data_IF_304952811819
#
_entry.id   IF_304952811819
#
_cell.length_a   1.000
_cell.length_b   1.000
_cell.length_c   1.000
_cell.angle_alpha   90.00
_cell.angle_beta   90.00
_cell.angle_gamma   90.00
#
_symmetry.space_group_name_H-M   'P 1'
#
loop_
_entity.id
_entity.type
_entity.pdbx_description
1 polymer ?
#
# COMPACT_ATOMS: atom_id res chain seq x y z
N UNK A 1 38.95 -51.06 -11.54
CA UNK A 1 37.92 -50.25 -12.90
C UNK A 1 36.72 -50.16 -11.77
N UNK A 2 36.93 -49.32 -10.72
CA UNK A 2 35.87 -48.53 -10.03
C UNK A 2 35.88 -47.22 -9.37
N UNK A 3 37.38 -46.77 -9.26
CA UNK A 3 37.45 -45.68 -8.65
C UNK A 3 37.73 -44.51 -9.63
N UNK A 4 37.43 -44.75 -10.58
CA UNK A 4 37.92 -43.84 -12.03
C UNK A 4 36.35 -42.97 -12.24
N UNK A 5 35.68 -43.70 -12.20
CA UNK A 5 33.51 -43.12 -12.62
C UNK A 5 33.15 -42.44 -11.11
N UNK A 6 34.12 -42.84 -9.55
CA UNK A 6 33.22 -41.81 -8.91
C UNK A 6 33.91 -40.40 -8.75
N UNK A 7 34.91 -39.96 -9.62
CA UNK A 7 35.42 -38.70 -9.51
C UNK A 7 34.56 -38.06 -10.97
N UNK A 8 34.62 -38.93 -11.74
CA UNK A 8 33.62 -38.53 -12.66
C UNK A 8 32.23 -37.90 -12.56
N UNK A 9 31.60 -38.50 -12.12
CA UNK A 9 29.94 -38.42 -11.09
C UNK A 9 30.08 -37.13 -10.24
N UNK A 10 31.25 -36.67 -9.42
CA UNK A 10 30.99 -35.79 -8.43
C UNK A 10 31.97 -34.64 -9.57
N UNK A 11 32.15 -34.52 -10.39
CA UNK A 11 32.58 -33.36 -11.23
C UNK A 11 31.19 -32.69 -12.42
N UNK A 12 30.64 -33.78 -12.55
CA UNK A 12 29.03 -33.64 -13.17
C UNK A 12 28.04 -32.91 -12.32
N UNK A 13 28.17 -33.62 -11.29
CA UNK A 13 26.78 -32.88 -10.01
C UNK A 13 27.19 -31.79 -9.66
N UNK A 14 28.85 -31.23 -9.72
CA UNK A 14 29.42 -29.69 -9.76
C UNK A 14 28.63 -28.61 -10.64
N UNK A 15 29.03 -29.54 -11.95
CA UNK A 15 28.50 -28.41 -13.17
C UNK A 15 26.91 -28.23 -13.34
N UNK A 16 26.41 -28.92 -13.00
CA UNK A 16 24.69 -28.78 -13.25
C UNK A 16 24.29 -27.51 -12.38
N UNK A 17 24.96 -27.61 -10.76
CA UNK A 17 24.74 -27.03 -10.18
C UNK A 17 25.13 -25.21 -10.40
N UNK A 18 26.13 -25.33 -11.42
CA UNK A 18 26.47 -23.79 -11.47
C UNK A 18 26.36 -23.34 -13.34
N UNK A 19 25.03 -24.31 -13.94
CA UNK A 19 24.63 -24.61 -15.15
C UNK A 19 23.03 -24.21 -14.78
N UNK A 20 22.43 -23.83 -13.29
CA UNK A 20 21.10 -24.02 -13.36
C UNK A 20 21.18 -21.99 -12.97
N UNK A 21 20.54 -21.33 -13.86
CA UNK A 21 20.41 -20.02 -14.15
C UNK A 21 19.77 -19.59 -12.94
N UNK A 22 19.80 -18.63 -11.98
CA UNK A 22 19.44 -17.90 -10.82
C UNK A 22 18.16 -17.11 -11.36
N UNK A 23 17.14 -17.51 -12.43
CA UNK A 23 15.98 -17.19 -12.80
C UNK A 23 15.30 -17.55 -11.55
N UNK A 24 15.68 -17.35 -10.13
CA UNK A 24 14.89 -17.00 -9.13
C UNK A 24 13.99 -15.94 -9.88
N UNK A 25 12.59 -16.42 -10.61
CA UNK A 25 11.70 -15.52 -11.00
C UNK A 25 11.69 -14.37 -10.31
N UNK A 26 11.67 -12.71 -10.55
CA UNK A 26 10.92 -11.80 -9.77
C UNK A 26 9.64 -11.80 -10.43
N UNK A 27 8.90 -12.95 -10.00
CA UNK A 27 7.53 -13.12 -10.49
C UNK A 27 6.78 -12.02 -9.39
N UNK A 28 6.59 -10.67 -10.09
CA UNK A 28 5.18 -9.69 -9.25
C UNK A 28 4.83 -10.40 -8.70
N UNK A 29 4.17 -10.52 -7.68
CA UNK A 29 3.36 -11.13 -6.69
C UNK A 29 2.12 -10.01 -7.42
N UNK A 30 1.19 -11.46 -7.72
CA UNK A 30 -0.11 -10.49 -8.51
C UNK A 30 -1.35 -11.05 -7.60
N UNK A 31 -2.09 -10.06 -7.54
CA UNK A 31 -3.16 -9.64 -7.32
C UNK A 31 -4.63 -10.08 -8.08
N UNK A 32 -5.33 -11.00 -7.53
CA UNK A 32 -6.71 -10.96 -8.56
C UNK A 32 -7.77 -9.83 -8.43
N UNK A 33 -7.52 -8.97 -7.50
CA UNK A 33 -8.06 -8.12 -7.23
C UNK A 33 -7.80 -6.58 -7.56
N UNK A 34 -8.03 -6.41 -8.84
CA UNK A 34 -7.42 -5.14 -9.42
C UNK A 34 -7.94 -3.90 -8.08
N UNK A 35 -6.38 -3.00 -7.59
CA UNK A 35 -6.63 -2.35 -6.12
C UNK A 35 -6.05 -0.79 -6.91
N UNK A 36 -6.75 -0.02 -6.02
CA UNK A 36 -6.13 1.26 -6.38
C UNK A 36 -5.38 2.25 -5.45
N UNK A 37 -4.10 2.33 -5.14
CA UNK A 37 -3.60 2.85 -4.30
C UNK A 37 -3.60 4.40 -4.02
N UNK A 38 -3.99 5.00 -3.73
CA UNK A 38 -4.19 6.68 -3.19
C UNK A 38 -2.94 6.83 -2.49
N UNK A 39 -1.87 7.38 -2.87
CA UNK A 39 -0.85 8.00 -1.84
C UNK A 39 -0.80 9.32 -1.59
N UNK A 40 -0.45 10.10 -0.60
CA UNK A 40 -0.59 11.51 -0.13
C UNK A 40 0.29 12.11 0.65
N UNK A 41 1.59 12.58 1.02
CA UNK A 41 2.30 13.08 1.63
C UNK A 41 2.63 14.28 1.75
N UNK A 42 2.79 15.20 2.49
CA UNK A 42 2.91 16.74 2.38
C UNK A 42 4.55 17.09 2.09
N UNK A 43 5.11 16.14 2.38
CA UNK A 43 6.46 16.35 2.26
C UNK A 43 7.70 15.24 2.23
N UNK A 44 7.28 14.34 0.50
CA UNK A 44 7.58 13.02 0.18
C UNK A 44 8.45 12.92 0.40
N UNK A 45 9.90 13.87 -0.06
CA UNK A 45 11.05 13.86 0.13
C UNK A 45 11.75 13.43 1.33
N UNK A 46 11.04 13.52 2.69
CA UNK A 46 11.46 13.51 3.71
C UNK A 46 10.69 12.07 4.54
N UNK A 47 9.47 11.80 3.56
CA UNK A 47 9.02 10.05 4.15
C UNK A 47 9.65 8.72 4.17
N UNK A 48 9.51 8.12 5.09
CA UNK A 48 10.30 7.01 5.07
C UNK A 48 9.03 5.94 5.01
N UNK A 49 8.32 5.61 5.67
CA UNK A 49 7.02 4.38 5.98
C UNK A 49 6.32 4.45 4.61
N UNK A 50 5.87 5.89 4.24
CA UNK A 50 4.83 6.15 3.03
C UNK A 50 5.46 6.02 1.69
N UNK A 51 6.76 6.13 1.66
CA UNK A 51 7.64 5.91 0.53
C UNK A 51 8.21 3.95 0.87
N UNK A 52 8.39 3.35 1.45
CA UNK A 52 8.40 2.10 1.68
C UNK A 52 7.15 1.10 1.17
N UNK A 53 6.11 1.79 1.87
CA UNK A 53 4.67 1.65 2.05
C UNK A 53 4.23 1.56 -0.05
N UNK A 54 4.14 2.79 -0.78
CA UNK A 54 4.11 3.05 -2.10
C UNK A 54 5.10 2.13 -2.75
N UNK A 55 6.28 1.91 -2.65
CA UNK A 55 7.17 0.90 -3.33
C UNK A 55 7.21 -0.13 -3.24
N UNK A 56 6.81 -0.52 -2.22
CA UNK A 56 6.12 -2.25 -2.20
C UNK A 56 4.80 -2.21 -2.72
N UNK A 57 3.80 -1.53 -3.00
CA UNK A 57 2.54 -1.09 -3.89
C UNK A 57 3.01 -1.35 -5.24
N UNK A 58 3.78 -0.10 -5.43
CA UNK A 58 4.18 -0.50 -6.89
C UNK A 58 4.72 -1.45 -7.51
N UNK A 59 5.25 -2.58 -6.98
CA UNK A 59 6.05 -4.04 -7.07
C UNK A 59 4.79 -4.82 -7.55
N UNK A 60 3.56 -4.31 -7.05
CA UNK A 60 2.86 -6.10 -7.28
C UNK A 60 1.79 -5.75 -8.62
N UNK A 61 1.54 -6.73 -9.37
CA UNK A 61 1.04 -6.68 -10.29
C UNK A 61 -0.76 -6.55 -9.49
N UNK A 62 -1.20 -5.74 -10.84
CA UNK A 62 -2.90 -5.72 -10.41
C UNK A 62 -3.02 -4.53 -9.64
N UNK A 63 -1.81 -3.44 -9.06
CA UNK A 63 -1.70 -2.52 -8.44
C UNK A 63 -1.25 -1.16 -9.33
N UNK A 64 -2.39 -0.38 -8.97
CA UNK A 64 -1.66 1.28 -9.71
C UNK A 64 -2.12 2.27 -8.87
N UNK A 65 -0.49 2.68 -8.66
CA UNK A 65 -0.47 3.40 -7.65
C UNK A 65 -0.67 4.97 -7.84
N UNK A 66 -1.44 6.08 -7.43
CA UNK A 66 -1.46 7.59 -7.63
C UNK A 66 -0.78 8.48 -6.41
N UNK A 67 0.15 8.42 -6.70
CA UNK A 67 0.37 9.52 -5.81
C UNK A 67 0.40 10.97 -6.21
N UNK A 68 -0.65 11.47 -5.17
CA UNK A 68 -0.58 13.18 -5.89
C UNK A 68 -0.45 14.12 -5.60
N UNK A 69 0.86 14.18 -4.90
CA UNK A 69 1.58 14.95 -5.13
C UNK A 69 2.56 15.32 -6.06
N UNK A 70 2.90 13.46 -6.47
CA UNK A 70 3.48 13.13 -7.62
C UNK A 70 2.99 14.18 -8.98
N UNK A 71 1.36 13.96 -8.96
CA UNK A 71 0.66 13.94 -10.32
C UNK A 71 -0.01 15.46 -10.46
N UNK A 72 0.17 16.25 -9.36
CA UNK A 72 -0.97 17.34 -9.14
C UNK A 72 0.53 18.12 -8.46
N UNK A 73 1.18 17.97 -7.65
CA UNK A 73 1.68 19.11 -6.94
C UNK A 73 0.92 19.36 -5.88
N UNK A 74 1.34 20.66 -5.53
CA UNK A 74 0.62 20.73 -3.94
C UNK A 74 -0.41 21.48 -4.07
N UNK A 75 -1.55 21.98 -5.81
CA UNK A 75 -2.29 22.49 -6.13
C UNK A 75 -3.01 21.59 -5.91
N UNK A 76 -4.40 21.62 -4.83
CA UNK A 76 -5.37 20.67 -5.29
C UNK A 76 -6.12 20.96 -5.95
N UNK A 77 -6.54 22.39 -6.66
CA UNK A 77 -7.43 22.51 -7.87
C UNK A 77 -6.66 22.27 -9.40
N UNK A 78 -5.74 21.37 -9.62
CA UNK A 78 -5.23 20.78 -10.43
C UNK A 78 -5.58 19.51 -10.81
N UNK A 79 -6.35 18.79 -9.26
CA UNK A 79 -6.81 17.74 -9.02
C UNK A 79 -8.07 17.52 -10.33
N UNK A 80 -7.74 16.20 -11.39
CA UNK A 80 -8.93 16.36 -12.34
C UNK A 80 -9.71 14.87 -11.84
N UNK A 81 -10.95 15.44 -11.25
CA UNK A 81 -11.64 14.77 -10.93
C UNK A 81 -12.44 13.49 -11.30
N UNK A 82 -12.67 13.86 -12.63
CA UNK A 82 -13.35 12.90 -13.82
C UNK A 82 -11.74 11.51 -14.17
N UNK A 83 -10.61 12.08 -14.37
CA UNK A 83 -9.44 11.04 -14.70
C UNK A 83 -9.36 10.16 -13.00
N UNK A 84 -9.61 10.60 -12.23
CA UNK A 84 -9.60 9.69 -10.77
C UNK A 84 -10.96 9.03 -10.69
N UNK A 85 -12.07 9.52 -10.69
CA UNK A 85 -13.37 8.80 -11.09
C UNK A 85 -13.39 7.59 -11.90
N UNK A 86 -12.51 7.58 -12.75
CA UNK A 86 -12.41 6.91 -14.34
C UNK A 86 -11.71 5.56 -13.58
N UNK A 87 -10.15 6.14 -12.89
CA UNK A 87 -9.30 4.95 -12.32
C UNK A 87 -10.78 4.20 -11.32
N UNK A 88 -11.14 4.98 -10.18
CA UNK A 88 -11.87 4.39 -9.73
C UNK A 88 -12.98 2.96 -9.68
N UNK A 89 -13.23 3.89 -11.17
CA UNK A 89 -14.09 2.83 -11.85
C UNK A 89 -14.03 1.12 -12.28
N UNK A 90 -12.48 1.22 -12.51
CA UNK A 90 -11.43 0.17 -12.70
C UNK A 90 -11.26 -1.16 -12.40
N UNK A 91 -11.13 -0.36 -11.32
CA UNK A 91 -10.50 -1.07 -9.55
C UNK A 91 -11.67 -1.55 -8.81
N UNK A 92 -11.60 -2.40 -7.87
CA UNK A 92 -12.67 -3.48 -7.26
C UNK A 92 -11.70 -2.67 -5.53
N UNK A 93 -10.83 -2.68 -5.46
CA UNK A 93 -10.42 -2.07 -4.01
C UNK A 93 -9.60 -0.63 -4.28
N UNK A 94 -9.96 0.42 -3.07
CA UNK A 94 -9.43 1.57 -2.81
C UNK A 94 -8.41 1.35 -1.80
N UNK A 95 -7.41 1.74 -1.74
CA UNK A 95 -6.40 2.13 -0.44
C UNK A 95 -5.98 3.50 -0.52
N UNK A 96 -5.79 4.18 0.45
CA UNK A 96 -5.37 5.35 1.05
C UNK A 96 -4.48 5.25 2.06
N UNK A 97 -3.46 5.74 1.75
CA UNK A 97 -1.43 6.00 2.39
C UNK A 97 -1.84 7.32 2.59
N UNK A 98 -1.61 7.43 4.30
CA UNK A 98 -0.67 8.98 4.42
C UNK A 98 -0.60 8.56 5.61
N UNK A 99 0.55 9.58 5.88
CA UNK A 99 0.46 10.26 7.40
C UNK A 99 -0.16 10.85 8.26
N UNK A 100 -0.96 10.34 9.71
CA UNK A 100 -1.75 11.43 10.33
C UNK A 100 -1.36 12.37 11.14
N UNK A 101 -1.03 13.57 10.15
CA UNK A 101 -0.99 14.95 11.51
C UNK A 101 -1.98 15.56 11.77
N UNK A 102 -2.06 16.07 13.26
CA UNK A 102 -3.11 16.27 13.81
C UNK A 102 -4.31 15.63 14.01
N UNK A 103 -4.14 14.37 13.90
CA UNK A 103 -5.60 13.48 13.60
C UNK A 103 -6.24 13.44 12.50
N UNK A 104 -5.75 14.19 11.45
CA UNK A 104 -6.27 14.29 10.21
C UNK A 104 -5.38 13.64 8.89
N UNK A 105 -6.20 13.96 7.87
CA UNK A 105 -5.83 13.01 6.72
C UNK A 105 -4.62 14.35 5.67
N UNK A 106 -3.93 14.43 4.85
CA UNK A 106 -3.38 15.25 4.39
C UNK A 106 -3.96 16.03 3.22
N UNK A 107 -3.51 17.33 3.15
CA UNK A 107 -4.46 18.39 2.48
C UNK A 107 -4.94 17.78 0.86
N UNK A 108 -3.80 17.19 0.16
CA UNK A 108 -3.92 16.64 -1.17
C UNK A 108 -5.34 15.69 -1.36
N UNK A 109 -4.80 14.55 -0.09
CA UNK A 109 -5.80 13.50 -0.05
C UNK A 109 -7.44 14.19 0.53
N UNK A 110 -7.54 14.90 1.28
CA UNK A 110 -8.86 15.64 1.51
C UNK A 110 -9.48 16.14 0.17
N UNK A 111 -8.62 16.89 -0.65
CA UNK A 111 -8.94 17.75 -2.09
C UNK A 111 -9.25 16.35 -2.88
N UNK A 112 -8.53 15.83 -3.09
CA UNK A 112 -8.95 13.96 -4.18
C UNK A 112 -10.46 13.66 -3.05
N UNK A 113 -10.59 13.69 -2.67
CA UNK A 113 -12.13 12.79 -1.87
C UNK A 113 -13.03 14.20 -2.09
N UNK A 114 -12.84 15.44 -1.79
CA UNK A 114 -14.23 16.43 -2.24
C UNK A 114 -14.19 16.33 -3.78
N UNK A 115 -12.91 16.07 -5.01
CA UNK A 115 -13.30 15.99 -6.43
C UNK A 115 -14.48 14.61 -6.65
N UNK A 116 -13.86 12.97 -5.58
CA UNK A 116 -14.13 11.63 -6.06
C UNK A 116 -15.30 11.50 -5.52
N UNK A 117 -15.48 11.76 -4.19
CA UNK A 117 -16.49 11.27 -3.53
C UNK A 117 -17.95 12.39 -3.36
N UNK A 118 -17.22 14.31 -2.81
CA UNK A 118 -18.40 15.00 -2.78
C UNK A 118 -19.64 14.83 -3.93
N UNK A 119 -18.67 14.70 -5.24
CA UNK A 119 -19.51 15.39 -6.66
C UNK A 119 -20.12 14.03 -7.37
N UNK A 120 -20.42 12.82 -6.92
CA UNK A 120 -20.88 11.64 -7.65
C UNK A 120 -21.76 10.83 -6.59
N UNK A 121 -22.42 10.94 -5.20
CA UNK A 121 -23.20 10.34 -4.53
C UNK A 121 -22.35 8.56 -4.69
N UNK A 122 -23.17 7.97 -3.70
CA UNK A 122 -22.86 6.74 -3.11
C UNK A 122 -22.75 5.40 -4.50
N UNK A 123 -23.34 5.61 -5.27
CA UNK A 123 -23.06 4.84 -6.44
C UNK A 123 -21.65 4.09 -7.08
N UNK A 124 -20.89 5.79 -6.91
CA UNK A 124 -19.56 4.92 -7.58
C UNK A 124 -18.84 4.09 -6.42
N UNK A 125 -19.20 4.30 -4.78
CA UNK A 125 -18.01 3.51 -4.11
C UNK A 125 -19.19 1.79 -3.69
N UNK A 126 -20.10 1.67 -4.27
CA UNK A 126 -21.20 0.59 -4.39
C UNK A 126 -20.10 -0.51 -4.18
N UNK A 127 -19.79 -1.38 -3.98
CA UNK A 127 -19.38 -3.04 -3.73
C UNK A 127 -18.00 -2.69 -4.11
N UNK A 128 -17.49 -1.77 -3.39
CA UNK A 128 -15.99 -1.52 -3.69
C UNK A 128 -15.51 -1.91 -2.27
N UNK A 129 -14.23 -2.48 -2.05
CA UNK A 129 -13.26 -2.61 -0.89
C UNK A 129 -12.83 -1.66 -0.43
N UNK A 130 -12.53 -0.56 0.85
CA UNK A 130 -11.83 0.30 1.07
C UNK A 130 -10.65 0.11 2.19
N UNK A 131 -9.77 0.57 2.13
CA UNK A 131 -8.03 0.48 3.07
C UNK A 131 -8.04 1.59 3.26
N UNK A 132 -8.15 2.17 4.86
CA UNK A 132 -6.89 3.25 4.95
C UNK A 132 -5.57 2.76 5.71
N UNK A 133 -4.79 3.21 5.38
CA UNK A 133 -3.08 2.80 5.79
C UNK A 133 -2.87 4.19 6.53
N UNK A 134 -2.66 4.52 7.59
CA UNK A 134 -2.45 5.55 7.89
C UNK A 134 -0.75 5.09 8.80
N UNK A 135 0.14 6.15 8.94
CA UNK A 135 1.04 6.01 9.85
C UNK A 135 0.89 6.79 10.49
N UNK A 136 1.16 6.78 12.16
CA UNK A 136 1.50 8.30 12.93
C UNK A 136 2.31 8.40 13.55
N UNK A 137 2.94 9.61 14.55
CA UNK A 137 3.69 10.08 15.64
C UNK A 137 3.16 9.42 16.90
N UNK A 138 3.94 8.74 18.19
CA UNK A 138 3.56 8.20 19.06
C UNK A 138 3.16 6.70 18.66
N UNK A 139 3.07 6.12 20.42
CA UNK A 139 3.42 4.67 20.16
C UNK A 139 1.89 4.47 21.08
N UNK A 140 1.93 2.83 21.79
CA UNK A 140 0.43 2.66 22.87
C UNK A 140 0.72 3.59 23.85
N UNK A 141 1.68 4.84 24.28
CA UNK A 141 1.14 5.49 25.28
C UNK A 141 0.62 6.89 24.49
N UNK A 142 0.25 6.91 23.60
CA UNK A 142 -0.26 7.88 22.77
C UNK A 142 -1.78 7.19 21.91
N UNK A 143 -2.05 6.06 21.25
CA UNK A 143 -3.06 5.07 20.81
C UNK A 143 -2.83 3.86 21.73
N UNK A 144 -2.70 3.45 22.64
CA UNK A 144 -3.00 1.89 23.26
C UNK A 144 -4.36 2.48 23.61
N UNK A 145 -5.07 0.94 24.35
CA UNK A 145 -6.22 1.23 25.38
C UNK A 145 -6.29 2.30 26.36
N UNK A 146 -5.02 2.36 26.78
CA UNK A 146 -4.83 3.58 28.02
C UNK A 146 -3.97 4.25 27.21
N UNK A 147 -3.98 4.81 26.41
CA UNK A 147 -3.19 5.93 25.29
C UNK A 147 -3.80 7.15 26.04
N UNK A 148 -2.90 8.18 26.11
CA UNK A 148 -3.33 10.00 26.17
C UNK A 148 -4.99 9.90 25.05
N UNK A 149 -4.78 9.32 24.20
CA UNK A 149 -6.43 9.92 23.26
C UNK A 149 -7.26 9.22 23.78
N UNK A 150 -6.85 7.97 24.25
CA UNK A 150 -8.52 6.97 24.61
C UNK A 150 -8.30 6.26 23.65
N UNK A 151 -9.26 5.04 23.64
CA UNK A 151 -10.02 4.08 22.69
C UNK A 151 -10.03 3.92 21.45
N UNK A 152 -8.92 4.95 20.88
CA UNK A 152 -8.66 4.23 19.32
C UNK A 152 -7.33 3.18 19.18
N UNK A 153 -7.52 2.04 19.47
CA UNK A 153 -7.16 0.79 19.28
C UNK A 153 -6.76 1.12 17.79
N UNK A 154 -5.80 1.59 16.81
CA UNK A 154 -5.11 1.00 15.54
C UNK A 154 -4.65 -0.33 15.63
N UNK A 155 -5.46 -1.32 14.92
CA UNK A 155 -5.29 -2.14 14.79
C UNK A 155 -4.22 -2.61 13.88
N UNK A 156 -2.87 -2.74 14.57
CA UNK A 156 -1.39 -3.28 14.34
C UNK A 156 -1.22 -4.15 13.06
N UNK A 157 -1.02 -4.33 11.60
CA UNK A 157 -0.24 -5.30 11.55
C UNK A 157 1.65 -5.01 11.55
N UNK A 158 1.75 -5.55 12.66
CA UNK A 158 3.01 -5.47 12.75
C UNK A 158 3.82 -6.36 11.95
N UNK A 159 4.83 -6.06 11.33
CA UNK A 159 5.48 -6.44 10.27
C UNK A 159 6.59 -6.80 11.39
N UNK A 160 7.24 -8.00 11.24
CA UNK A 160 8.04 -8.28 11.94
C UNK A 160 9.42 -7.56 12.24
N UNK A 161 10.14 -6.90 13.53
CA UNK A 161 11.08 -6.08 13.63
C UNK A 161 11.02 -4.79 13.68
N UNK A 162 10.38 -4.43 14.43
CA UNK A 162 10.94 -2.75 15.21
C UNK A 162 10.46 -1.65 14.56
N UNK A 163 9.84 -1.53 13.40
CA UNK A 163 9.56 -0.59 13.04
C UNK A 163 8.29 -0.10 12.80
N UNK A 164 7.11 0.79 13.19
CA UNK A 164 6.36 1.62 13.51
C UNK A 164 4.64 1.01 12.56
N UNK A 165 3.97 1.57 13.12
CA UNK A 165 2.55 1.06 12.67
C UNK A 165 2.08 1.26 11.53
N UNK A 166 0.94 0.73 10.81
CA UNK A 166 0.20 0.89 9.64
C UNK A 166 -1.20 0.21 10.03
N UNK A 167 -2.13 1.08 9.78
CA UNK A 167 -3.62 1.08 10.50
C UNK A 167 -4.04 0.06 9.27
N UNK A 168 -5.18 -0.95 9.35
CA UNK A 168 -6.01 -0.80 8.33
C UNK A 168 -7.99 -0.69 9.16
N UNK A 169 -8.20 -0.14 8.18
CA UNK A 169 -9.83 0.18 8.38
C UNK A 169 -10.76 -1.03 7.28
N UNK A 170 -11.30 -1.86 7.95
CA UNK A 170 -12.64 -1.97 7.14
C UNK A 170 -14.09 -1.26 7.21
N UNK A 171 -14.31 -0.93 5.67
CA UNK A 171 -15.39 0.16 5.78
C UNK A 171 -16.73 -0.51 5.29
N UNK A 172 -16.67 -2.30 5.29
CA UNK A 172 -17.91 -2.88 4.54
C UNK A 172 -18.33 -3.84 5.18
N UNK A 173 -18.99 -3.26 6.65
CA UNK A 173 -19.89 -4.23 7.53
C UNK A 173 -20.43 -3.27 8.56
N UNK A 174 -21.04 -1.99 8.44
CA UNK A 174 -21.91 -1.22 9.45
C UNK A 174 -23.31 -1.36 8.83
N UNK A 175 -24.31 -2.21 9.18
CA UNK A 175 -25.43 -2.40 8.63
C UNK A 175 -26.34 -1.12 8.85
N UNK A 176 -26.23 -0.02 9.39
CA UNK A 176 -26.36 1.74 9.65
C UNK A 176 -26.36 2.35 8.87
N UNK A 177 -26.48 2.25 6.87
CA UNK A 177 -26.76 3.69 5.76
C UNK A 177 -27.39 3.41 4.88
#
# INVERSE_FOLDING_TARGET
>A
MVLLQRRAAALFLFAFIFLMPISHAHSREKTDIKTLVIVSHPYPERSVLTKGLQEAAESLEGVTVRNLETLYGYDTRRINGDAERKMMREHRRVVFIFPTHWFNITPMMKAWLNETWGSVGPGLWQGKEMFIVSTAAGGSSTYGPDGRIGGIACGCVFTDEGKRPACRYDVASSPDL
#
